data_IF_078265026505
#
_entry.id   IF_078265026505
#
_cell.length_a   1.000
_cell.length_b   1.000
_cell.length_c   1.000
_cell.angle_alpha   90.00
_cell.angle_beta   90.00
_cell.angle_gamma   90.00
#
_symmetry.space_group_name_H-M   'P 1'
#
loop_
_entity.id
_entity.type
_entity.pdbx_description
1 polymer ?
#
# COMPACT_ATOMS: atom_id res chain seq x y z
N UNK A 1 -17.93 0.50 -4.83
CA UNK A 1 -17.62 1.82 -4.81
C UNK A 1 -16.37 2.02 -3.93
N UNK A 2 -16.21 1.14 -2.81
CA UNK A 2 -15.11 1.00 -2.03
C UNK A 2 -13.74 0.48 -2.74
N UNK A 3 -13.42 -0.69 -3.17
CA UNK A 3 -12.75 -1.47 -4.34
C UNK A 3 -12.12 -0.25 -5.36
N UNK A 4 -12.71 0.52 -5.82
CA UNK A 4 -12.45 1.37 -6.81
C UNK A 4 -11.67 2.54 -5.85
N UNK A 5 -12.22 2.91 -4.57
CA UNK A 5 -11.02 3.87 -3.88
C UNK A 5 -9.96 3.67 -3.35
N UNK A 6 -9.73 2.37 -3.02
CA UNK A 6 -8.70 1.52 -2.56
C UNK A 6 -7.60 1.39 -3.95
N UNK A 7 -7.82 1.34 -4.81
CA UNK A 7 -7.47 0.93 -6.59
C UNK A 7 -6.83 1.86 -6.43
N UNK A 8 -7.89 3.20 -6.79
CA UNK A 8 -7.08 4.63 -6.92
C UNK A 8 -6.21 4.67 -5.78
N UNK A 9 -6.36 4.69 -4.49
CA UNK A 9 -5.29 5.39 -3.44
C UNK A 9 -3.93 4.29 -3.57
N UNK A 10 -4.29 3.17 -3.82
CA UNK A 10 -2.91 2.29 -4.24
C UNK A 10 -2.03 2.66 -5.43
N UNK A 11 -2.97 2.95 -6.43
CA UNK A 11 -2.28 3.75 -8.05
C UNK A 11 -1.61 5.00 -7.54
N UNK A 12 -2.47 5.88 -6.83
CA UNK A 12 -1.58 7.08 -6.44
C UNK A 12 -0.43 6.69 -5.48
N UNK A 13 -0.62 6.00 -4.34
CA UNK A 13 0.82 5.99 -3.68
C UNK A 13 2.03 5.24 -4.78
N UNK A 14 1.60 4.27 -5.72
CA UNK A 14 2.46 4.02 -6.80
C UNK A 14 3.38 5.55 -7.64
N UNK A 15 2.44 5.46 -8.11
CA UNK A 15 2.50 6.94 -8.80
C UNK A 15 3.57 8.18 -7.93
N UNK A 16 3.08 8.42 -6.61
CA UNK A 16 3.67 9.25 -5.93
C UNK A 16 5.33 8.82 -5.41
N UNK A 17 5.31 7.84 -5.08
CA UNK A 17 6.59 6.87 -5.03
C UNK A 17 7.87 6.83 -6.07
N UNK A 18 6.92 6.92 -7.11
CA UNK A 18 7.91 6.45 -8.63
C UNK A 18 8.05 8.15 -8.76
N UNK A 19 7.49 8.83 -8.70
CA UNK A 19 7.67 10.76 -9.24
C UNK A 19 8.98 11.08 -7.78
N UNK A 20 8.55 10.80 -6.43
CA UNK A 20 9.61 10.89 -5.00
C UNK A 20 10.78 9.90 -5.56
N UNK A 21 11.20 9.10 -6.20
CA UNK A 21 11.97 8.23 -6.72
C UNK A 21 12.65 8.83 -7.90
N UNK A 22 12.15 9.48 -8.89
CA UNK A 22 12.49 10.18 -9.89
C UNK A 22 13.44 11.40 -10.00
N UNK A 23 12.63 12.04 -8.57
CA UNK A 23 13.02 13.37 -7.85
C UNK A 23 14.03 13.79 -6.69
N UNK A 24 14.58 12.27 -6.78
CA UNK A 24 15.52 12.23 -5.56
C UNK A 24 16.81 13.11 -5.39
N UNK A 25 17.03 13.79 -6.08
CA UNK A 25 18.25 14.72 -6.25
C UNK A 25 17.80 16.08 -5.49
N UNK A 26 16.32 16.21 -5.72
CA UNK A 26 15.73 17.45 -4.79
C UNK A 26 15.49 17.19 -3.75
N UNK A 27 15.66 17.24 -2.72
CA UNK A 27 15.24 16.72 -1.43
C UNK A 27 14.27 16.79 -0.89
N UNK A 28 13.78 17.93 -1.34
CA UNK A 28 12.51 18.40 -0.94
C UNK A 28 10.84 18.31 -1.59
N UNK A 29 11.57 18.17 -2.73
CA UNK A 29 10.07 17.62 -3.72
C UNK A 29 10.55 15.68 -3.43
N UNK A 30 11.12 15.43 -3.02
CA UNK A 30 11.49 13.98 -2.93
C UNK A 30 10.91 13.53 -1.79
N UNK A 31 10.81 14.33 -0.32
CA UNK A 31 10.32 14.24 0.60
C UNK A 31 8.40 14.20 0.26
N UNK A 32 8.35 15.61 -0.31
CA UNK A 32 6.71 15.57 -0.86
C UNK A 32 6.42 14.53 -0.89
N UNK A 33 6.63 14.28 -2.22
CA UNK A 33 6.08 12.78 -3.03
C UNK A 33 6.33 11.06 -2.08
N UNK A 34 7.20 11.22 -1.61
CA UNK A 34 7.47 10.13 -0.59
C UNK A 34 6.48 10.34 0.54
N UNK A 35 6.14 11.39 1.37
CA UNK A 35 5.15 11.83 1.92
C UNK A 35 3.93 11.06 1.55
N UNK A 36 3.59 11.90 0.19
CA UNK A 36 2.27 11.82 0.14
C UNK A 36 1.90 10.19 -0.60
N UNK A 37 3.16 9.81 -0.85
CA UNK A 37 2.80 8.27 -1.11
C UNK A 37 2.20 7.36 0.26
N UNK A 38 3.31 7.78 0.73
CA UNK A 38 2.91 7.24 2.49
C UNK A 38 1.38 7.45 2.37
N UNK A 39 1.17 8.80 2.65
CA UNK A 39 -0.35 8.99 3.47
C UNK A 39 -1.21 8.50 2.27
N UNK A 40 -1.43 8.12 1.04
CA UNK A 40 -2.15 7.74 0.36
C UNK A 40 -2.22 6.34 0.44
N UNK A 41 -0.99 5.63 0.55
CA UNK A 41 -1.15 4.08 0.98
C UNK A 41 -1.81 3.57 2.60
N UNK A 42 -1.52 4.77 3.71
CA UNK A 42 -1.85 4.46 4.49
C UNK A 42 -3.24 5.03 4.94
N UNK A 43 -4.11 5.91 4.19
CA UNK A 43 -5.21 6.31 4.31
C UNK A 43 -5.95 5.00 3.60
N UNK A 44 -5.41 4.56 2.24
CA UNK A 44 -6.17 3.36 2.08
C UNK A 44 -6.04 1.95 2.45
N UNK A 45 -5.01 1.65 3.32
CA UNK A 45 -4.89 0.45 4.20
C UNK A 45 -5.89 0.81 5.18
N UNK A 46 -5.96 2.27 5.93
CA UNK A 46 -6.88 1.80 7.05
C UNK A 46 -8.62 2.26 6.36
N UNK A 47 -8.79 2.66 5.38
CA UNK A 47 -10.16 2.36 4.72
C UNK A 47 -10.31 1.02 4.46
N UNK A 48 -9.67 0.67 3.53
CA UNK A 48 -9.72 -0.86 3.38
C UNK A 48 -9.90 -2.09 5.14
N UNK A 49 -8.83 -1.75 5.70
CA UNK A 49 -9.46 -2.38 7.01
C UNK A 49 -10.60 -2.17 8.25
N UNK A 50 -10.89 -0.90 7.86
CA UNK A 50 -12.27 -0.35 8.65
C UNK A 50 -13.51 -0.86 8.02
N UNK A 51 -13.37 -0.84 6.31
CA UNK A 51 -14.74 -0.97 5.53
C UNK A 51 -14.85 -2.68 5.67
N UNK A 52 -13.65 -3.49 5.52
CA UNK A 52 -13.68 -4.49 5.71
C UNK A 52 -13.96 -5.54 7.03
N UNK A 53 -13.45 -5.09 8.51
CA UNK A 53 -13.79 -5.55 9.71
C UNK A 53 -14.54 -4.63 10.68
N UNK A 54 -14.66 -3.28 9.85
CA UNK A 54 -16.11 -2.53 10.67
C UNK A 54 -17.26 -2.52 10.57
N UNK A 55 -17.14 -2.07 8.71
CA UNK A 55 -18.20 -2.61 8.49
C UNK A 55 -19.20 -3.46 7.55
N UNK A 56 -18.45 -4.53 7.87
CA UNK A 56 -18.04 -5.45 7.15
C UNK A 56 -18.25 -6.72 7.98
N UNK A 57 -18.08 -6.77 9.26
CA UNK A 57 -18.00 -7.95 9.93
C UNK A 57 -16.76 -8.92 9.54
N UNK A 58 -15.99 -8.18 8.30
CA UNK A 58 -14.66 -9.63 8.19
C UNK A 58 -15.11 -10.09 7.25
N UNK A 59 -16.36 -9.80 6.19
CA UNK A 59 -16.58 -10.33 5.31
C UNK A 59 -16.33 -9.71 3.44
N UNK A 60 -15.57 -9.56 3.06
CA UNK A 60 -14.76 -9.04 1.80
C UNK A 60 -15.73 -9.07 0.87
N UNK A 61 -16.42 -9.88 0.40
CA UNK A 61 -17.53 -10.01 -0.33
C UNK A 61 -18.14 -8.90 0.14
N UNK A 62 -19.20 -8.62 1.42
CA UNK A 62 -20.29 -7.41 1.60
C UNK A 62 -18.98 -5.80 1.62
N UNK A 63 -17.89 -5.92 1.83
CA UNK A 63 -17.29 -4.71 1.85
C UNK A 63 -16.88 -4.37 0.06
N UNK A 64 -17.69 -5.17 -0.88
CA UNK A 64 -17.19 -5.22 -2.35
C UNK A 64 -16.13 -5.84 -2.80
N UNK A 65 -15.10 -6.28 -2.02
CA UNK A 65 -13.77 -7.15 -2.70
C UNK A 65 -14.20 -8.63 -3.03
N UNK A 66 -14.15 -8.83 -4.38
CA UNK A 66 -14.62 -10.13 -4.75
C UNK A 66 -13.12 -10.97 -4.65
N UNK A 67 -13.05 -12.02 -4.18
CA UNK A 67 -11.48 -12.64 -4.22
C UNK A 67 -11.95 -13.72 -5.66
N UNK A 68 -10.90 -13.85 -6.01
CA UNK A 68 -10.86 -14.70 -7.65
C UNK A 68 -9.32 -15.53 -7.68
N UNK A 69 -9.33 -15.69 -6.73
CA UNK A 69 -8.61 -17.27 -6.12
C UNK A 69 -9.05 -17.36 -4.54
N UNK A 70 -8.13 -18.97 -4.09
CA UNK A 70 -8.16 -19.51 -3.29
C UNK A 70 -7.81 -19.37 -2.17
N UNK A 71 -8.37 -19.16 -1.00
CA UNK A 71 -7.94 -18.74 0.56
C UNK A 71 -6.88 -18.61 0.72
N UNK A 72 -6.08 -19.45 0.66
CA UNK A 72 -4.46 -19.58 1.01
C UNK A 72 -3.60 -18.58 0.48
N UNK A 73 -4.01 -17.79 -1.11
CA UNK A 73 -3.78 -17.19 -1.88
C UNK A 73 -3.50 -15.58 -1.39
N UNK A 74 -4.84 -15.55 -1.00
CA UNK A 74 -5.48 -14.56 0.00
C UNK A 74 -4.55 -14.21 0.97
N UNK A 75 -4.65 -15.23 2.28
CA UNK A 75 -3.77 -15.01 3.19
C UNK A 75 -2.44 -14.43 2.80
N UNK A 76 -1.47 -15.73 2.24
CA UNK A 76 -0.49 -15.07 1.53
C UNK A 76 -0.03 -13.80 1.50
N UNK A 77 -1.27 -13.02 0.35
CA UNK A 77 -1.11 -11.58 0.12
C UNK A 77 -1.49 -10.29 0.95
N UNK A 78 -2.47 -11.12 2.01
CA UNK A 78 -2.47 -9.85 2.96
C UNK A 78 -1.65 -10.02 4.40
N UNK A 79 -0.59 -11.08 4.09
CA UNK A 79 0.59 -10.78 5.81
C UNK A 79 1.74 -10.46 4.44
N UNK A 80 2.07 -10.41 3.21
CA UNK A 80 2.97 -9.61 2.36
C UNK A 80 2.20 -7.99 2.60
N UNK A 81 1.00 -7.59 2.24
CA UNK A 81 0.61 -6.45 2.48
C UNK A 81 1.04 -5.59 3.86
N UNK A 82 1.14 -6.60 4.87
CA UNK A 82 1.19 -5.95 6.30
C UNK A 82 2.51 -5.91 6.67
N UNK A 83 2.96 -6.92 6.42
CA UNK A 83 4.81 -6.64 6.04
C UNK A 83 5.14 -5.27 5.49
N UNK A 84 4.87 -5.22 4.30
CA UNK A 84 5.20 -4.07 2.91
C UNK A 84 4.35 -2.73 4.21
N UNK A 85 3.44 -2.68 4.70
CA UNK A 85 2.93 -1.74 5.45
C UNK A 85 3.91 -1.44 6.79
N UNK A 86 4.40 -2.72 7.14
CA UNK A 86 5.31 -2.03 8.78
C UNK A 86 6.60 -1.46 8.01
N UNK A 87 7.44 -2.13 7.16
CA UNK A 87 8.27 -1.72 6.37
C UNK A 87 8.34 0.40 5.88
N UNK A 88 7.02 -0.04 5.35
CA UNK A 88 6.95 1.79 5.01
C UNK A 88 6.74 2.04 5.94
N UNK A 89 6.42 1.93 7.36
CA UNK A 89 5.96 3.01 8.56
C UNK A 89 7.59 2.88 8.95
N UNK A 90 8.47 2.00 8.83
CA UNK A 90 9.96 1.89 9.53
C UNK A 90 10.88 3.33 8.27
N UNK A 91 10.58 2.84 7.39
CA UNK A 91 10.98 3.72 6.50
C UNK A 91 11.04 4.73 6.26
N UNK A 92 9.65 5.27 6.51
CA UNK A 92 9.05 6.76 6.84
C UNK A 92 9.71 7.35 8.74
N UNK A 93 9.66 6.84 9.55
CA UNK A 93 10.06 6.83 10.59
C UNK A 93 11.74 6.91 10.19
N UNK A 94 12.22 6.47 9.93
CA UNK A 94 14.18 6.07 9.60
C UNK A 94 14.35 7.65 8.58
N UNK A 95 13.38 7.93 7.64
CA UNK A 95 13.51 9.49 7.00
C UNK A 95 13.34 10.44 7.64
N UNK A 96 12.25 9.86 8.51
CA UNK A 96 12.39 11.56 9.81
C UNK A 96 13.38 11.18 10.73
N UNK A 97 14.29 10.59 10.68
CA UNK A 97 15.45 10.90 12.12
C UNK A 97 16.42 10.89 11.42
N UNK A 98 16.58 10.90 10.21
CA UNK A 98 17.62 10.95 9.29
C UNK A 98 18.62 10.36 9.24
N UNK A 99 17.91 9.36 9.21
CA UNK A 99 19.30 7.87 9.51
C UNK A 99 19.55 7.37 8.10
N UNK A 100 19.85 7.87 7.07
CA UNK A 100 20.41 7.59 5.26
C UNK A 100 20.62 5.95 5.52
N UNK A 101 21.58 5.27 5.53
CA UNK A 101 21.56 4.15 5.64
C UNK A 101 20.62 2.76 5.25
N UNK A 102 20.02 2.98 7.00
CA UNK A 102 18.37 2.13 7.23
C UNK A 102 17.32 2.52 6.09
N UNK A 103 17.20 3.90 5.96
CA UNK A 103 16.45 3.88 4.75
C UNK A 103 16.37 3.95 3.94
N UNK A 104 17.54 3.81 3.10
CA UNK A 104 17.90 3.58 1.88
C UNK A 104 17.99 2.14 2.12
N UNK A 105 18.41 1.02 2.88
CA UNK A 105 18.23 -0.26 2.79
C UNK A 105 16.83 -0.35 3.16
N UNK A 106 16.00 0.12 3.70
CA UNK A 106 14.30 0.01 3.65
C UNK A 106 13.75 -0.38 2.07
N UNK A 107 14.09 1.45 1.72
CA UNK A 107 13.55 1.47 0.27
C UNK A 107 13.92 -0.03 -0.70
N UNK A 108 15.33 -0.12 -0.80
CA UNK A 108 15.48 -1.41 -1.51
C UNK A 108 14.87 -2.61 -1.52
N UNK A 109 14.09 -2.64 -0.05
CA UNK A 109 13.09 -3.98 0.11
C UNK A 109 12.27 -3.85 0.14
N UNK A 110 11.07 -2.44 0.16
CA UNK A 110 9.88 -1.62 0.08
C UNK A 110 9.60 -1.50 -0.80
N UNK A 111 9.85 -1.02 -1.84
CA UNK A 111 9.51 -0.96 -3.44
C UNK A 111 9.33 -1.97 -4.05
N UNK A 112 10.39 -3.19 -4.39
CA UNK A 112 9.95 -4.60 -5.04
C UNK A 112 8.89 -5.24 -4.06
N UNK A 113 8.64 -5.35 -2.57
CA UNK A 113 7.97 -6.01 -2.13
C UNK A 113 6.35 -5.29 -2.12
N UNK A 114 6.28 -3.53 -2.46
CA UNK A 114 4.48 -2.87 -2.43
C UNK A 114 4.95 -3.27 -4.25
N UNK A 115 5.32 -3.28 -5.00
CA UNK A 115 4.82 -3.67 -6.42
C UNK A 115 4.76 -5.03 -6.54
N UNK A 116 4.63 -6.19 -5.49
CA UNK A 116 4.65 -6.96 -5.73
C UNK A 116 2.92 -7.66 -5.20
N UNK A 117 2.57 -6.72 -4.36
CA UNK A 117 1.57 -6.41 -3.05
C UNK A 117 0.42 -5.49 -3.93
N UNK A 118 1.14 -5.01 -4.83
CA UNK A 118 -0.12 -3.91 -5.71
C UNK A 118 -0.61 -4.76 -6.90
N UNK A 119 0.64 -5.41 -7.39
CA UNK A 119 0.07 -5.93 -8.72
C UNK A 119 -0.77 -7.37 -8.27
N UNK A 120 -0.31 -7.96 -7.49
CA UNK A 120 -0.75 -9.17 -7.35
C UNK A 120 -2.51 -9.13 -6.23
N UNK A 121 -2.45 -7.37 -5.78
CA UNK A 121 -4.42 -7.19 -5.56
C UNK A 121 -4.88 -7.30 -6.64
N UNK A 122 -4.25 -6.64 -7.72
CA UNK A 122 -4.80 -6.45 -8.85
C UNK A 122 -6.12 -7.59 -9.20
N UNK A 123 -5.07 -9.10 -9.46
CA UNK A 123 -5.34 -9.63 -10.03
C UNK A 123 -6.10 -10.84 -9.47
N UNK A 124 -6.19 -10.37 -7.67
CA UNK A 124 -6.67 -11.06 -6.87
C UNK A 124 -8.42 -10.91 -6.46
N UNK A 125 -8.55 -9.51 -7.15
CA UNK A 125 -9.73 -8.88 -6.52
C UNK A 125 -10.17 -8.48 -7.27
N UNK A 126 -11.62 -8.79 -7.98
CA UNK A 126 -12.65 -7.85 -8.14
C UNK A 126 -13.32 -6.91 -8.02
N UNK A 127 -13.88 -6.25 -8.45
CA UNK A 127 -15.32 -4.67 -8.01
C UNK A 127 -16.20 -6.14 -7.72
N UNK A 128 -16.82 -6.14 -6.52
CA UNK A 128 -17.65 -6.69 -6.29
C UNK A 128 -18.96 -6.11 -6.87
N UNK A 129 -20.41 -6.71 -6.81
CA UNK A 129 -21.34 -6.13 -7.39
C UNK A 129 -22.17 -6.26 -5.92
N UNK A 130 -22.38 -5.10 -5.71
CA UNK A 130 -23.74 -4.93 -4.00
C UNK A 130 -25.20 -5.12 -5.15
#
# INVERSE_FOLDING_TARGET
>A
MVYYLVNLGMTLSVLFFGLGYWKRKDVDTHRLWMGLGVLANLATAVLLVVTVHLFSEGDMKNAGFHPTVAAPWILAHRILAVVAALIMILMAVTGMLRKRKLHVSLHFVFIPLYLVVYISGLFMFEAGTI
#
